data_IF_048595947172
#
_entry.id   IF_048595947172
#
_cell.length_a   1.000
_cell.length_b   1.000
_cell.length_c   1.000
_cell.angle_alpha   90.00
_cell.angle_beta   90.00
_cell.angle_gamma   90.00
#
_symmetry.space_group_name_H-M   'P 1'
#
loop_
_entity.id
_entity.type
_entity.pdbx_description
1 polymer ?
#
# COMPACT_ATOMS: atom_id res chain seq x y z
N UNK A 1 13.98 -19.01 -0.46
CA UNK A 1 13.11 -17.86 0.35
C UNK A 1 12.01 -18.34 -0.04
N UNK A 2 10.90 -17.99 0.60
CA UNK A 2 9.47 -18.37 0.18
C UNK A 2 8.89 -16.97 -0.64
N UNK A 3 8.13 -17.36 -1.96
CA UNK A 3 7.48 -16.66 -2.26
C UNK A 3 6.71 -15.33 -2.17
N UNK A 4 6.38 -15.36 -0.92
CA UNK A 4 6.13 -14.12 0.06
C UNK A 4 7.23 -13.37 0.42
N UNK A 5 8.31 -13.51 0.63
CA UNK A 5 9.49 -12.97 1.05
C UNK A 5 10.00 -12.14 -0.79
N UNK A 6 10.21 -12.57 -1.81
CA UNK A 6 10.49 -12.31 -2.70
C UNK A 6 9.48 -11.45 -3.03
N UNK A 7 7.75 -11.42 -3.32
CA UNK A 7 7.47 -10.72 -3.39
C UNK A 7 7.60 -9.27 -2.67
N UNK A 8 7.89 -9.48 -1.61
CA UNK A 8 8.23 -8.67 -0.31
C UNK A 8 9.23 -7.74 -0.58
N UNK A 9 10.33 -8.34 -1.22
CA UNK A 9 11.61 -7.73 -1.54
C UNK A 9 11.56 -7.11 -2.60
N UNK A 10 10.83 -7.36 -3.96
CA UNK A 10 10.41 -6.90 -4.85
C UNK A 10 9.49 -5.42 -5.05
N UNK A 11 8.50 -5.41 -4.09
CA UNK A 11 7.82 -4.70 -3.75
C UNK A 11 8.34 -3.48 -3.08
N UNK A 12 9.72 -3.43 -2.28
CA UNK A 12 10.06 -2.11 -1.34
C UNK A 12 11.22 -1.90 -2.54
N UNK A 13 11.62 -2.70 -3.80
CA UNK A 13 12.40 -1.95 -4.51
C UNK A 13 11.48 -0.87 -5.36
N UNK A 14 10.41 -1.12 -6.05
CA UNK A 14 9.85 -0.29 -6.33
C UNK A 14 9.05 0.83 -5.68
N UNK A 15 9.12 0.68 -4.32
CA UNK A 15 8.59 1.44 -3.87
C UNK A 15 9.60 2.93 -3.53
N UNK A 16 11.03 2.06 -2.65
CA UNK A 16 12.00 2.41 -3.16
C UNK A 16 12.41 3.59 -4.00
N UNK A 17 12.59 2.79 -5.49
CA UNK A 17 12.50 3.47 -7.17
C UNK A 17 11.61 4.77 -6.72
N UNK A 18 10.05 4.41 -6.43
CA UNK A 18 9.11 5.66 -6.62
C UNK A 18 9.31 6.84 -5.79
N UNK A 19 10.23 6.57 -4.54
CA UNK A 19 10.30 7.39 -3.37
C UNK A 19 11.41 8.32 -3.80
N UNK A 20 12.50 7.63 -5.00
CA UNK A 20 13.76 8.53 -5.55
C UNK A 20 12.87 9.12 -6.25
N UNK A 21 11.65 8.45 -7.38
CA UNK A 21 11.59 9.71 -8.33
C UNK A 21 10.99 10.93 -7.79
N UNK A 22 9.90 10.93 -6.72
CA UNK A 22 9.03 11.43 -6.20
C UNK A 22 9.83 13.04 -5.97
N UNK A 23 10.98 12.41 -4.80
CA UNK A 23 12.19 13.77 -5.14
C UNK A 23 12.74 14.28 -5.55
N UNK A 24 12.44 14.04 -6.96
CA UNK A 24 12.76 15.23 -8.32
C UNK A 24 12.15 15.76 -9.41
N UNK A 25 10.56 15.35 -9.66
CA UNK A 25 9.64 14.98 -10.27
C UNK A 25 8.39 15.80 -9.71
N UNK A 26 7.49 16.17 -9.87
CA UNK A 26 6.32 16.37 -9.88
C UNK A 26 5.53 14.98 -8.74
N UNK A 27 4.71 15.17 -8.00
CA UNK A 27 4.09 13.93 -7.70
C UNK A 27 2.73 13.27 -8.62
N UNK A 28 2.88 12.09 -8.54
CA UNK A 28 1.85 11.38 -9.51
C UNK A 28 1.19 10.28 -8.78
N UNK A 29 0.14 10.12 -8.99
CA UNK A 29 -0.61 9.31 -8.45
C UNK A 29 -0.26 7.72 -8.52
N UNK A 30 0.18 6.90 -7.33
CA UNK A 30 0.47 5.74 -7.26
C UNK A 30 -0.96 4.33 -6.82
N UNK A 31 -1.02 4.01 -7.86
CA UNK A 31 -2.23 2.98 -8.28
C UNK A 31 -1.97 1.50 -8.38
N UNK A 32 -2.08 0.29 -6.96
CA UNK A 32 -1.83 -0.34 -6.44
C UNK A 32 -3.40 -1.33 -6.47
N UNK A 33 -2.96 -2.46 -6.95
CA UNK A 33 -3.89 -3.69 -7.08
C UNK A 33 -3.30 -4.64 -6.85
N UNK A 34 -4.49 -5.40 -6.12
CA UNK A 34 -4.26 -6.75 -5.13
C UNK A 34 -2.80 -7.07 -4.83
N UNK A 35 -1.12 -6.72 -4.18
CA UNK A 35 -0.14 -6.95 -4.08
C UNK A 35 -0.29 -7.31 -2.89
N UNK A 36 -1.11 -7.72 -1.89
CA UNK A 36 -1.17 -8.37 -0.64
C UNK A 36 -1.79 -9.36 -0.61
N UNK A 37 -1.91 -10.09 -2.13
CA UNK A 37 -2.66 -11.39 -1.52
C UNK A 37 -1.96 -12.85 -1.19
N UNK A 38 -0.55 -12.66 -0.91
CA UNK A 38 -0.36 -13.41 -0.35
C UNK A 38 0.51 -12.83 0.92
N UNK A 39 0.33 -11.86 1.41
CA UNK A 39 0.76 -11.29 2.73
C UNK A 39 -0.38 -11.95 3.76
N UNK A 40 0.29 -12.16 4.98
CA UNK A 40 -0.23 -12.25 6.49
C UNK A 40 -0.45 -10.88 6.84
N UNK A 41 -1.42 -10.89 7.81
CA UNK A 41 -1.85 -9.54 8.42
C UNK A 41 -1.18 -8.72 8.86
N UNK A 42 0.03 -9.07 9.71
CA UNK A 42 1.32 -9.16 10.19
C UNK A 42 2.37 -7.97 8.88
N UNK A 43 2.32 -8.37 7.92
CA UNK A 43 3.00 -7.87 6.58
C UNK A 43 1.98 -7.16 6.02
N UNK A 44 1.19 -7.20 5.76
CA UNK A 44 0.04 -6.33 4.92
C UNK A 44 -0.45 -5.11 6.12
N UNK A 45 -0.24 -5.15 7.40
CA UNK A 45 -0.09 -3.86 8.08
C UNK A 45 0.95 -3.17 7.97
N UNK A 46 2.44 -3.90 7.64
CA UNK A 46 3.73 -3.06 7.91
C UNK A 46 3.64 -2.59 6.19
N UNK A 47 3.01 -2.89 5.33
CA UNK A 47 2.86 -2.28 4.09
C UNK A 47 1.85 -1.17 4.09
N UNK A 48 0.86 -1.54 4.69
CA UNK A 48 -0.27 -0.41 4.58
C UNK A 48 0.37 0.75 5.65
N UNK A 49 1.12 0.82 6.60
CA UNK A 49 1.76 1.93 6.77
C UNK A 49 2.84 2.58 5.66
N UNK A 50 3.85 1.77 5.12
CA UNK A 50 4.64 2.48 4.17
C UNK A 50 3.67 2.74 3.05
N UNK A 51 2.62 2.53 3.05
CA UNK A 51 2.08 3.31 1.80
C UNK A 51 1.23 4.23 2.07
N UNK A 52 0.78 4.37 3.63
CA UNK A 52 -0.03 5.61 4.11
C UNK A 52 1.82 6.88 4.30
N UNK A 53 2.62 6.51 4.86
CA UNK A 53 3.85 7.59 4.65
C UNK A 53 3.73 8.14 3.28
N UNK A 54 4.06 7.11 2.28
CA UNK A 54 4.11 7.45 0.93
C UNK A 54 2.65 8.39 0.37
N UNK A 55 1.83 8.23 0.83
CA UNK A 55 0.31 9.16 0.93
C UNK A 55 0.96 10.66 0.91
N UNK A 56 1.79 11.21 1.63
CA UNK A 56 1.73 12.67 2.47
C UNK A 56 3.21 13.08 1.32
N UNK A 57 3.24 12.39 0.46
CA UNK A 57 4.31 12.84 -0.75
C UNK A 57 3.14 12.62 -2.20
N UNK A 58 2.29 11.87 -2.54
CA UNK A 58 2.04 11.67 -3.40
C UNK A 58 0.23 11.01 -3.16
N UNK A 59 -0.82 10.40 -4.08
CA UNK A 59 -1.77 10.00 -3.81
C UNK A 59 -1.52 8.59 -4.52
N UNK A 60 -2.05 7.63 -3.25
CA UNK A 60 -1.90 6.52 -3.23
C UNK A 60 -3.79 5.94 -3.60
N UNK A 61 -3.82 5.10 -4.58
CA UNK A 61 -4.78 4.54 -4.92
C UNK A 61 -4.59 2.87 -4.40
N UNK A 62 -5.16 2.29 -3.28
CA UNK A 62 -5.14 0.66 -3.55
C UNK A 62 -6.66 0.15 -3.69
N UNK A 63 -6.20 -0.57 -4.85
CA UNK A 63 -7.81 -2.04 -4.79
C UNK A 63 -6.94 -3.12 -3.65
N UNK A 64 -8.34 -3.67 -3.26
CA UNK A 64 -8.45 -4.95 -3.08
C UNK A 64 -9.80 -5.48 -2.63
N UNK A 65 -9.61 -7.25 -3.38
CA UNK A 65 -10.75 -7.83 -2.90
C UNK A 65 -10.80 -8.26 -1.68
N UNK A 66 -9.61 -8.06 -0.57
CA UNK A 66 -9.75 -8.69 0.56
C UNK A 66 -10.99 -7.86 1.58
N UNK A 67 -11.49 -8.30 1.84
CA UNK A 67 -12.54 -7.64 2.65
C UNK A 67 -11.84 -7.30 4.37
N UNK A 68 -10.72 -8.25 4.87
CA UNK A 68 -9.90 -7.83 5.77
C UNK A 68 -8.81 -6.62 5.77
N UNK A 69 -8.81 -6.35 4.87
CA UNK A 69 -7.70 -4.99 4.55
C UNK A 69 -8.13 -3.89 5.36
N UNK A 70 -9.26 -3.21 4.85
CA UNK A 70 -9.91 -2.13 5.22
C UNK A 70 -9.80 -2.28 6.98
N UNK A 71 -10.13 -2.97 7.31
CA UNK A 71 -10.48 -3.20 8.92
C UNK A 71 -8.92 -3.32 9.48
N UNK A 72 -8.15 -4.20 8.59
CA UNK A 72 -6.74 -3.88 9.23
C UNK A 72 -6.18 -1.82 9.02
N UNK A 73 -7.04 -1.54 7.92
CA UNK A 73 -5.93 -0.16 7.34
C UNK A 73 -6.39 0.92 8.92
N UNK A 74 -8.13 0.49 9.15
CA UNK A 74 -8.79 1.11 9.90
C UNK A 74 -8.13 1.03 11.67
N UNK A 75 -7.63 -0.25 11.66
CA UNK A 75 -7.27 -0.23 13.04
C UNK A 75 -5.78 0.50 13.34
N UNK A 76 -4.85 0.54 12.50
CA UNK A 76 -3.60 0.65 12.48
C UNK A 76 -2.85 2.08 11.83
N UNK A 77 -4.07 2.71 10.65
CA UNK A 77 -3.58 3.96 10.06
C UNK A 77 -4.45 4.77 10.72
N UNK A 78 -3.77 6.56 10.84
CA UNK A 78 -4.00 7.22 11.59
C UNK A 78 -5.28 7.75 11.22
N UNK A 79 -6.54 8.62 12.37
CA UNK A 79 -7.15 9.54 11.03
C UNK A 79 -7.41 10.04 10.04
N UNK A 80 -7.74 10.31 9.52
CA UNK A 80 -7.62 10.97 8.07
C UNK A 80 -6.58 10.70 6.87
N UNK A 81 -6.12 9.28 6.96
CA UNK A 81 -5.39 9.07 5.90
C UNK A 81 -5.54 7.92 5.04
N UNK A 82 -6.86 7.41 5.94
CA UNK A 82 -7.47 6.24 4.80
C UNK A 82 -9.15 7.13 4.23
N UNK A 83 -9.03 6.59 3.13
CA UNK A 83 -10.43 6.54 2.70
C UNK A 83 -11.01 5.72 1.84
N UNK A 84 -12.03 5.15 2.46
CA UNK A 84 -12.59 3.70 1.86
C UNK A 84 -13.87 4.15 1.09
N UNK A 85 -13.36 3.58 0.08
CA UNK A 85 -14.97 3.44 -0.90
C UNK A 85 -14.90 1.70 -1.54
N UNK A 86 -16.43 1.01 -1.35
CA UNK A 86 -16.79 0.28 -1.83
C UNK A 86 -17.55 -0.11 -3.26
N UNK A 87 -17.36 -0.36 -3.66
CA UNK A 87 -17.83 -0.63 -5.41
C UNK A 87 -19.01 -1.66 -5.29
N UNK A 88 -19.93 -1.23 -5.35
CA UNK A 88 -20.84 -2.22 -5.67
C UNK A 88 -21.50 -2.40 -6.52
N UNK A 89 -21.05 -3.64 -7.22
CA UNK A 89 -21.19 -4.35 -8.02
C UNK A 89 -22.60 -5.17 -8.08
#
# INVERSE_FOLDING_TARGET
MSEGTADQLYLAIRLASLEAWLEKNEPVPFVVDDILIKFDDDRAVATLQVLSRLSRQTQVIFFTHHRHLPALAEKHLEAGELFTHRLNT
#
